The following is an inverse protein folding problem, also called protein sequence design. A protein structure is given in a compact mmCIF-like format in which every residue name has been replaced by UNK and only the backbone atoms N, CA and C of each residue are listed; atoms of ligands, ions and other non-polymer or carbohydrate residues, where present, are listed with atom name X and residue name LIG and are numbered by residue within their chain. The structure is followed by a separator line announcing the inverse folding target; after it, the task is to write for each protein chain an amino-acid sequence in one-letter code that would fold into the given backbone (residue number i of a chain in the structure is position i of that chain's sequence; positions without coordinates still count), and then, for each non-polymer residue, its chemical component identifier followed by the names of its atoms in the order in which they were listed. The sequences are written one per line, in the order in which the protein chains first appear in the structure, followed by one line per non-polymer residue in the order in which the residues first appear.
data_IF_289134609765
#
_entry.id   IF_289134609765
#
_cell.length_a   1.000
_cell.length_b   1.000
_cell.length_c   1.000
_cell.angle_alpha   90.00
_cell.angle_beta   90.00
_cell.angle_gamma   90.00
#
_symmetry.space_group_name_H-M   'P 1'
#
loop_
_entity.id
_entity.type
_entity.pdbx_description
1 polymer ?
#
# COMPACT_ATOMS: atom_id res chain seq x y z
N UNK A 1 8.20 -3.98 -9.40
CA UNK A 1 8.30 -2.66 -9.12
C UNK A 1 7.80 -2.93 -7.65
N UNK A 2 8.91 -2.83 -6.62
CA UNK A 2 8.49 -3.13 -4.80
C UNK A 2 8.23 -1.71 -4.39
N UNK A 3 6.86 -1.38 -3.85
CA UNK A 3 6.75 -0.47 -2.88
C UNK A 3 7.91 -0.44 -1.27
N UNK A 4 9.40 -0.12 -1.10
CA UNK A 4 9.98 -0.37 -0.16
C UNK A 4 9.99 0.88 0.17
N UNK A 5 9.92 1.01 1.83
CA UNK A 5 10.06 1.41 2.86
C UNK A 5 9.07 1.02 4.48
N UNK A 6 9.37 1.44 5.51
CA UNK A 6 9.44 1.60 6.45
C UNK A 6 7.68 2.18 6.55
N UNK A 7 7.62 3.50 5.75
CA UNK A 7 6.19 3.47 5.78
C UNK A 7 4.93 2.39 5.94
N UNK A 8 5.04 1.84 5.05
CA UNK A 8 3.90 0.67 4.91
C UNK A 8 3.71 0.00 6.03
N UNK A 9 5.07 -0.34 6.97
CA UNK A 9 4.57 -0.65 8.41
C UNK A 9 3.84 0.20 9.24
N UNK A 10 4.37 1.94 9.04
CA UNK A 10 3.88 2.62 9.79
C UNK A 10 2.59 3.12 9.39
N UNK A 11 1.91 2.40 7.99
CA UNK A 11 0.53 2.63 8.04
C UNK A 11 -0.28 1.42 8.38
N UNK A 12 0.13 0.71 8.94
CA UNK A 12 -0.66 -0.78 9.17
C UNK A 12 -0.55 -1.58 8.23
N UNK A 13 0.37 -1.71 7.10
CA UNK A 13 0.62 -2.68 6.33
C UNK A 13 1.83 -3.59 6.55
N UNK A 14 1.00 -4.98 7.63
CA UNK A 14 2.64 -5.62 7.27
C UNK A 14 2.69 -6.66 6.33
N UNK A 15 4.22 -7.59 6.72
CA UNK A 15 4.80 -7.87 5.68
C UNK A 15 4.18 -9.01 4.80
N UNK A 16 3.66 -9.25 3.36
CA UNK A 16 3.06 -9.78 2.70
C UNK A 16 1.65 -9.63 2.62
N UNK A 17 0.65 -8.81 3.49
CA UNK A 17 -0.33 -8.12 3.32
C UNK A 17 -0.67 -8.16 2.17
N UNK A 18 -1.97 -8.35 1.52
CA UNK A 18 -2.45 -8.09 0.46
C UNK A 18 -2.78 -6.95 0.36
N UNK A 19 -2.92 -6.28 -1.05
CA UNK A 19 -2.99 -4.95 -1.03
C UNK A 19 -3.65 -4.65 -2.59
N UNK A 20 -4.72 -3.61 -2.36
CA UNK A 20 -4.88 -3.32 -3.73
C UNK A 20 -4.86 -1.68 -4.08
N UNK A 21 -4.14 -1.72 -5.19
CA UNK A 21 -3.48 -0.75 -5.63
C UNK A 21 -4.94 0.26 -6.83
N UNK A 22 -5.40 1.45 -6.84
CA UNK A 22 -6.20 2.21 -7.42
C UNK A 22 -5.28 3.29 -7.81
N UNK A 23 -5.05 3.85 -8.72
CA UNK A 23 -5.21 5.36 -9.42
C UNK A 23 -5.71 6.28 -9.56
N UNK A 24 -5.99 7.38 -8.80
CA UNK A 24 -6.82 8.57 -9.21
C UNK A 24 -5.68 9.58 -10.05
N UNK A 25 -6.67 10.49 -10.66
CA UNK A 25 -5.76 11.72 -10.93
C UNK A 25 -4.79 12.17 -9.76
N UNK A 26 -3.79 12.80 -9.97
CA UNK A 26 -2.75 13.06 -9.33
C UNK A 26 -2.42 11.94 -7.87
N UNK A 27 -3.59 11.38 -7.69
CA UNK A 27 -3.25 10.40 -6.20
C UNK A 27 -3.06 8.96 -6.30
N UNK A 28 -2.13 7.92 -5.63
CA UNK A 28 -2.36 6.53 -5.73
C UNK A 28 -2.75 5.97 -4.20
N UNK A 29 -3.99 5.86 -4.08
CA UNK A 29 -4.89 4.95 -3.09
C UNK A 29 -4.14 3.53 -2.92
N UNK A 30 -3.77 2.89 -2.07
CA UNK A 30 -3.34 1.66 -1.57
C UNK A 30 -4.22 1.40 -0.04
N UNK A 31 -4.97 0.16 -0.29
CA UNK A 31 -5.90 -0.16 0.44
C UNK A 31 -5.10 -1.35 0.86
N UNK A 32 -5.27 -2.33 1.99
CA UNK A 32 -5.30 -3.92 2.55
C UNK A 32 -6.40 -4.40 1.49
N UNK A 33 -5.90 -5.39 1.16
CA UNK A 33 -7.66 -6.71 1.11
C UNK A 33 -8.00 -6.97 2.06
N UNK A 34 -9.04 -6.67 2.93
CA UNK A 34 -9.58 -7.73 3.79
C UNK A 34 -10.84 -8.63 3.35
#
# INVERSE_FOLDING_TARGET
MQLKGHWLQQAGFEINTPVKVRVMEGCLVITAET
#
